data_IF_684811130512
#
_entry.id   IF_684811130512
#
_cell.length_a   1.000
_cell.length_b   1.000
_cell.length_c   1.000
_cell.angle_alpha   90.00
_cell.angle_beta   90.00
_cell.angle_gamma   90.00
#
_symmetry.space_group_name_H-M   'P 1'
#
loop_
_entity.id
_entity.type
_entity.pdbx_description
1 polymer ?
#
# COMPACT_ATOMS: atom_id res chain seq x y z
N UNK A 1 25.85 -8.98 42.15
CA UNK A 1 24.59 -9.55 42.10
C UNK A 1 23.66 -8.60 40.87
N UNK A 2 23.95 -7.69 41.60
CA UNK A 2 23.66 -6.10 40.83
C UNK A 2 23.51 -5.85 39.63
N UNK A 3 24.80 -6.59 39.05
CA UNK A 3 25.35 -5.54 37.65
C UNK A 3 24.85 -6.42 36.38
N UNK A 4 25.06 -8.43 36.99
CA UNK A 4 24.41 -9.24 36.10
C UNK A 4 23.13 -9.31 35.55
N UNK A 5 22.22 -8.67 36.70
CA UNK A 5 20.93 -8.39 36.44
C UNK A 5 20.59 -7.10 35.08
N UNK A 6 21.07 -6.23 35.52
CA UNK A 6 20.95 -5.11 34.93
C UNK A 6 21.80 -5.64 33.02
N UNK A 7 22.79 -6.45 33.12
CA UNK A 7 22.95 -6.85 31.52
C UNK A 7 21.67 -7.68 31.30
N UNK A 8 21.24 -8.34 31.78
CA UNK A 8 20.33 -9.45 31.77
C UNK A 8 18.66 -8.20 31.66
N UNK A 9 18.55 -7.99 31.96
CA UNK A 9 17.33 -6.65 31.86
C UNK A 9 17.54 -5.99 30.61
N UNK A 10 18.94 -5.51 30.29
CA UNK A 10 19.21 -4.72 29.02
C UNK A 10 19.05 -5.42 27.81
N UNK A 11 19.60 -6.71 28.19
CA UNK A 11 19.59 -7.76 26.61
C UNK A 11 18.58 -8.26 26.51
N UNK A 12 17.30 -8.83 27.80
CA UNK A 12 15.98 -8.77 27.24
C UNK A 12 15.37 -8.03 26.79
N UNK A 13 15.46 -6.39 26.81
CA UNK A 13 14.77 -5.28 26.21
C UNK A 13 14.99 -5.01 24.76
N UNK A 14 16.39 -5.64 24.57
CA UNK A 14 16.83 -5.50 23.12
C UNK A 14 16.59 -6.70 22.27
N UNK A 15 15.70 -7.83 22.97
CA UNK A 15 15.77 -9.37 22.10
C UNK A 15 13.50 -8.80 22.27
N UNK A 16 13.17 -8.01 23.23
CA UNK A 16 11.52 -7.86 23.15
C UNK A 16 11.60 -6.71 21.70
N UNK A 17 12.35 -5.62 22.07
CA UNK A 17 12.36 -4.67 20.83
C UNK A 17 12.77 -5.13 19.82
N UNK A 18 13.65 -6.14 19.59
CA UNK A 18 13.80 -6.70 18.03
C UNK A 18 12.65 -7.80 16.83
N UNK A 19 11.42 -8.22 17.87
CA UNK A 19 10.17 -8.77 17.29
C UNK A 19 9.58 -8.17 16.68
N UNK A 20 9.59 -6.68 16.49
CA UNK A 20 8.96 -6.12 15.63
C UNK A 20 8.79 -6.36 14.19
N UNK A 21 9.51 -6.59 13.56
CA UNK A 21 9.57 -6.79 11.84
C UNK A 21 9.87 -8.08 11.15
N UNK A 22 9.45 -8.79 11.07
CA UNK A 22 8.90 -10.04 10.59
C UNK A 22 7.60 -10.16 10.37
N UNK A 23 6.66 -9.66 9.66
CA UNK A 23 5.95 -9.94 8.46
C UNK A 23 6.36 -10.74 7.77
N UNK A 24 6.41 -12.05 8.07
CA UNK A 24 6.56 -12.97 7.31
C UNK A 24 5.48 -12.69 5.74
N UNK A 25 6.33 -12.62 4.92
CA UNK A 25 6.10 -12.47 3.26
C UNK A 25 5.26 -14.06 3.04
N UNK A 26 4.48 -14.87 3.71
CA UNK A 26 3.65 -15.70 2.91
C UNK A 26 2.82 -14.58 2.10
N UNK A 27 2.94 -15.27 1.30
CA UNK A 27 2.44 -14.59 -0.89
C UNK A 27 1.15 -14.45 -0.36
N UNK A 28 0.63 -13.87 0.25
CA UNK A 28 -0.77 -13.31 0.30
C UNK A 28 -0.86 -12.29 -1.16
N UNK A 29 -2.17 -12.96 -1.78
CA UNK A 29 -2.71 -11.39 -2.65
C UNK A 29 -3.61 -10.45 -1.96
N UNK A 30 -3.38 -9.29 -2.13
CA UNK A 30 -4.14 -8.20 -1.58
C UNK A 30 -5.82 -8.65 -1.67
N UNK A 31 -6.20 -8.66 -0.62
CA UNK A 31 -7.75 -8.74 -0.46
C UNK A 31 -8.65 -7.22 -1.11
N UNK A 32 -9.85 -7.54 -1.71
CA UNK A 32 -10.69 -6.84 -1.87
C UNK A 32 -10.19 -5.53 -0.95
N UNK A 33 -11.21 -6.13 0.63
CA UNK A 33 -10.86 -4.79 1.22
C UNK A 33 -9.83 -4.00 1.77
N UNK A 34 -8.24 -4.59 1.10
CA UNK A 34 -7.02 -4.13 1.26
C UNK A 34 -6.90 -3.00 -0.06
N UNK A 35 -7.65 -3.56 -0.86
CA UNK A 35 -7.78 -2.38 -2.39
C UNK A 35 -8.95 -1.11 -1.30
N UNK A 36 -10.07 -1.52 -1.03
CA UNK A 36 -11.04 -0.44 -0.91
C UNK A 36 -10.23 0.11 0.40
N UNK A 37 -9.38 -0.16 1.33
CA UNK A 37 -9.06 0.65 2.52
C UNK A 37 -7.64 1.74 1.91
N UNK A 38 -7.06 1.52 0.75
CA UNK A 38 -6.24 1.74 0.42
C UNK A 38 -6.32 2.93 -0.54
N UNK A 39 -7.91 2.24 -1.64
CA UNK A 39 -8.41 3.70 -2.54
C UNK A 39 -9.06 4.99 -1.31
N UNK A 40 -9.42 4.49 -0.44
CA UNK A 40 -9.76 5.57 0.50
C UNK A 40 -8.94 6.20 1.35
N UNK A 41 -7.86 5.72 1.26
CA UNK A 41 -6.60 6.72 2.00
C UNK A 41 -5.77 7.26 0.84
N UNK A 42 -5.95 6.87 0.06
CA UNK A 42 -5.13 7.96 -1.53
C UNK A 42 -5.56 9.47 -1.74
N UNK A 43 -6.38 9.54 -1.71
CA UNK A 43 -7.30 11.31 -1.60
C UNK A 43 -6.51 11.94 -0.81
N UNK A 44 -6.61 11.36 0.47
CA UNK A 44 -5.96 12.47 1.50
C UNK A 44 -4.05 12.55 1.39
N UNK A 45 -3.93 11.42 1.24
CA UNK A 45 -2.09 10.99 0.89
C UNK A 45 -1.99 12.01 -0.10
N UNK A 46 -2.91 11.97 -1.14
CA UNK A 46 -2.29 13.16 -2.56
C UNK A 46 -2.79 14.41 -1.65
N UNK A 47 -3.46 14.98 -1.12
CA UNK A 47 -3.92 16.33 -0.67
C UNK A 47 -2.61 16.83 0.51
N UNK A 48 -1.95 15.46 1.23
CA UNK A 48 -1.00 16.10 2.00
C UNK A 48 0.30 16.40 1.38
N UNK A 49 0.41 15.86 0.05
CA UNK A 49 1.65 15.83 -0.47
C UNK A 49 2.94 14.84 -0.21
N UNK A 50 2.42 13.80 0.55
CA UNK A 50 3.69 12.88 1.49
C UNK A 50 4.05 12.12 0.94
N UNK A 51 3.86 11.70 -1.04
CA UNK A 51 4.28 10.91 -1.79
C UNK A 51 4.39 11.33 -3.34
N UNK A 52 5.87 11.68 -3.34
CA UNK A 52 6.02 11.93 -5.04
C UNK A 52 5.43 10.87 -6.11
N UNK A 53 4.85 10.76 -7.28
CA UNK A 53 4.76 10.07 -8.39
C UNK A 53 6.03 9.36 -8.81
N UNK A 54 6.40 8.55 -9.85
CA UNK A 54 7.21 8.10 -10.04
C UNK A 54 7.22 8.04 -11.24
N UNK A 55 8.41 8.07 -12.17
CA UNK A 55 8.01 7.89 -14.07
C UNK A 55 7.02 7.02 -14.25
N UNK A 56 7.17 5.71 -13.76
CA UNK A 56 6.33 4.70 -13.98
C UNK A 56 4.73 5.22 -13.43
N UNK A 57 4.49 5.61 -12.55
CA UNK A 57 3.40 6.17 -12.33
C UNK A 57 2.66 6.92 -13.42
N UNK A 58 3.54 7.49 -13.81
CA UNK A 58 2.71 8.64 -14.98
C UNK A 58 2.73 7.46 -15.95
N UNK A 59 3.64 7.05 -16.80
CA UNK A 59 3.49 6.08 -17.59
C UNK A 59 2.07 4.82 -17.69
N UNK A 60 2.16 4.91 -16.23
CA UNK A 60 0.49 3.79 -16.03
C UNK A 60 -0.55 4.55 -15.89
N UNK A 61 -0.37 5.53 -15.10
CA UNK A 61 -1.28 6.57 -15.15
C UNK A 61 -1.87 6.93 -16.83
N UNK A 62 -1.19 7.37 -17.63
CA UNK A 62 -1.56 7.65 -19.49
C UNK A 62 -2.14 6.55 -19.94
N UNK A 63 -1.22 5.14 -19.71
CA UNK A 63 -2.18 3.74 -20.18
C UNK A 63 -3.50 3.24 -19.72
N UNK A 64 -3.58 4.08 -18.59
CA UNK A 64 -4.93 3.89 -17.42
C UNK A 64 -6.11 5.25 -18.08
N UNK A 65 -5.74 6.18 -18.61
CA UNK A 65 -6.37 7.31 -19.85
C UNK A 65 -6.73 6.63 -21.22
N UNK A 66 -6.11 5.87 -21.89
CA UNK A 66 -5.71 5.10 -22.93
C UNK A 66 -7.26 4.05 -22.75
N UNK A 67 -7.04 3.42 -21.88
CA UNK A 67 -8.39 2.69 -21.80
C UNK A 67 -8.50 1.66 -21.24
N UNK A 68 -8.53 1.23 -19.53
CA UNK A 68 -8.22 0.34 -18.82
C UNK A 68 -9.63 -0.54 -18.76
N UNK A 69 -9.95 -1.39 -18.42
CA UNK A 69 -11.40 -1.78 -18.00
C UNK A 69 -11.54 -1.92 -16.79
N UNK A 70 -12.68 -1.12 -16.42
CA UNK A 70 -13.16 -0.83 -15.40
C UNK A 70 -14.85 -2.13 -14.37
N UNK A 71 -14.55 -2.35 -13.31
CA UNK A 71 -15.55 -3.02 -12.90
C UNK A 71 -15.77 -2.14 -11.51
N UNK A 72 -17.32 -3.06 -10.79
CA UNK A 72 -18.06 -2.29 -9.89
C UNK A 72 -17.15 -3.29 -8.25
N UNK A 73 -17.11 -2.50 -7.42
CA UNK A 73 -16.26 -3.58 -6.28
C UNK A 73 -17.28 -3.39 -5.16
N UNK A 74 -17.71 -4.50 -4.74
CA UNK A 74 -18.71 -5.03 -3.50
C UNK A 74 -18.09 -3.89 -2.21
N UNK A 75 -16.64 -3.90 -1.95
CA UNK A 75 -16.18 -3.33 -1.18
C UNK A 75 -15.64 -1.82 -0.83
N UNK A 76 -15.73 -1.36 -2.47
CA UNK A 76 -15.46 0.17 -2.62
C UNK A 76 -16.16 0.97 -2.95
N UNK A 77 -17.29 1.91 -2.55
CA UNK A 77 -18.21 2.91 -3.43
C UNK A 77 -17.36 3.26 -4.86
N UNK A 78 -17.65 2.48 -5.83
CA UNK A 78 -17.21 3.38 -7.52
C UNK A 78 -16.78 2.13 -8.16
N UNK A 79 -16.02 2.22 -9.37
CA UNK A 79 -15.63 1.15 -10.09
C UNK A 79 -14.29 0.98 -9.93
N UNK A 80 -13.33 0.20 -9.90
CA UNK A 80 -11.98 -0.07 -9.87
C UNK A 80 -11.59 -0.96 -11.24
N UNK A 81 -10.05 -0.65 -11.47
CA UNK A 81 -9.53 -1.12 -12.96
C UNK A 81 -9.18 -3.11 -12.50
N UNK A 82 -9.58 -3.22 -13.09
CA UNK A 82 -8.99 -4.76 -13.85
C UNK A 82 -8.19 -4.95 -14.49
N UNK A 83 -6.97 -4.86 -13.91
CA UNK A 83 -5.66 -4.52 -14.55
C UNK A 83 -4.94 -6.09 -14.29
N UNK A 84 -3.95 -6.61 -15.33
CA UNK A 84 -3.11 -7.55 -15.04
C UNK A 84 -1.49 -7.48 -14.47
N UNK A 85 -2.01 -5.65 -14.39
CA UNK A 85 -0.63 -5.19 -13.78
C UNK A 85 -1.02 -5.22 -12.18
N UNK A 86 -0.49 -5.59 -11.83
CA UNK A 86 -0.84 -6.09 -10.07
C UNK A 86 -0.37 -4.36 -9.37
N UNK A 87 0.41 -4.03 -9.74
CA UNK A 87 0.57 -2.52 -9.11
C UNK A 87 -0.22 -1.38 -9.12
N UNK A 88 -1.77 -1.66 -10.15
CA UNK A 88 -2.90 -1.07 -10.62
C UNK A 88 -3.84 -1.26 -10.09
N UNK A 89 -3.68 -3.12 -10.05
CA UNK A 89 -4.92 -4.09 -9.61
C UNK A 89 -5.63 -3.37 -8.35
N UNK A 90 -7.24 -3.64 -8.65
CA UNK A 90 -8.29 -2.84 -7.62
C UNK A 90 -7.95 -1.61 -7.54
N UNK A 91 -7.63 -0.63 -8.47
CA UNK A 91 -7.27 1.14 -8.28
C UNK A 91 -8.38 1.63 -8.54
N UNK A 92 -8.89 2.64 -7.80
CA UNK A 92 -10.15 3.55 -7.90
C UNK A 92 -10.12 3.83 -9.52
N UNK A 93 -11.15 3.67 -10.51
CA UNK A 93 -10.66 3.51 -11.73
C UNK A 93 -10.32 5.39 -12.48
N UNK A 94 -10.84 6.31 -11.54
CA UNK A 94 -10.51 7.31 -11.64
C UNK A 94 -9.39 7.83 -11.21
N UNK A 95 -9.24 7.53 -10.23
CA UNK A 95 -7.35 7.65 -9.44
C UNK A 95 -6.44 7.01 -10.05
N UNK A 96 -6.64 5.88 -10.99
CA UNK A 96 -5.87 5.33 -11.72
C UNK A 96 -5.27 5.71 -13.05
N UNK A 97 -6.38 7.15 -13.13
CA UNK A 97 -5.88 8.17 -14.45
C UNK A 97 -4.75 8.73 -13.78
N UNK A 98 -4.63 9.05 -12.51
CA UNK A 98 -4.05 10.27 -11.65
C UNK A 98 -2.27 9.85 -10.77
N UNK A 99 -1.33 10.01 -11.98
CA UNK A 99 0.09 9.65 -11.12
C UNK A 99 0.52 9.49 -9.61
N UNK A 100 -0.30 11.10 -8.87
CA UNK A 100 -0.16 11.08 -7.85
C UNK A 100 -1.11 10.00 -6.78
N UNK A 101 -1.90 9.70 -7.14
CA UNK A 101 -3.05 9.09 -6.72
C UNK A 101 -2.19 7.43 -7.12
N UNK A 102 -2.06 6.88 -8.05
CA UNK A 102 -1.45 5.49 -8.24
C UNK A 102 -0.18 5.38 -6.94
N UNK A 103 0.62 6.33 -6.60
CA UNK A 103 1.59 6.46 -6.32
C UNK A 103 1.25 6.61 -4.46
N UNK A 104 0.32 7.41 -4.19
CA UNK A 104 -0.49 6.78 -2.59
C UNK A 104 -1.00 5.69 -2.72
N UNK A 105 -1.36 5.47 -3.62
CA UNK A 105 -1.84 3.76 -3.16
C UNK A 105 -1.11 2.81 -3.42
N UNK A 106 -0.23 2.78 -4.08
CA UNK A 106 1.16 1.53 -3.80
C UNK A 106 2.07 2.02 -2.21
N UNK A 107 2.10 3.31 -2.35
CA UNK A 107 2.67 3.28 -0.81
C UNK A 107 1.79 2.98 0.35
N UNK A 108 0.44 3.00 0.14
CA UNK A 108 -0.52 2.32 1.23
C UNK A 108 -0.33 0.70 0.92
N UNK A 109 -0.31 -0.11 -0.06
CA UNK A 109 -0.24 -1.12 -0.57
C UNK A 109 1.42 -2.09 0.17
N UNK A 110 1.97 -1.25 -0.39
CA UNK A 110 3.98 -1.39 0.65
C UNK A 110 3.55 -1.42 1.88
N UNK A 111 3.44 -0.48 2.77
CA UNK A 111 3.07 -0.53 4.15
C UNK A 111 1.96 -1.88 4.67
N UNK A 112 1.39 -2.36 3.54
CA UNK A 112 0.46 -3.34 4.55
C UNK A 112 1.39 -4.71 4.61
N UNK A 113 2.22 -4.70 3.33
CA UNK A 113 3.13 -5.94 3.06
C UNK A 113 2.93 -6.24 1.43
N UNK A 114 1.86 -5.83 0.55
CA UNK A 114 2.06 -6.12 -0.78
C UNK A 114 2.52 -5.36 -2.04
#
# INVERSE_FOLDING_TARGET
MTRLYKVVTVLALILLGSLATTRMADGEVPSSADFAACNAAAPHTVKAGTVSPTMADHARADRARGGALATNSPDFPGTVIESADPQIHGMEAEGAKNASYQAAYRACMRRKGF
#
